data_IF_013046294188
#
_entry.id   IF_013046294188
#
_cell.length_a   1.000
_cell.length_b   1.000
_cell.length_c   1.000
_cell.angle_alpha   90.00
_cell.angle_beta   90.00
_cell.angle_gamma   90.00
#
_symmetry.space_group_name_H-M   'P 1'
#
loop_
_entity.id
_entity.type
_entity.pdbx_description
1 polymer ?
#
# COMPACT_ATOMS: atom_id res chain seq x y z
N UNK A 1 -11.67 11.08 -9.86
CA UNK A 1 -11.56 9.55 -9.95
C UNK A 1 -11.19 9.61 -11.57
N UNK A 2 -10.18 8.58 -11.97
CA UNK A 2 -9.95 7.72 -13.28
C UNK A 2 -10.96 6.96 -13.34
N UNK A 3 -11.58 6.91 -14.22
CA UNK A 3 -12.91 5.69 -14.76
C UNK A 3 -12.53 4.73 -16.41
N UNK A 4 -12.15 3.92 -16.44
CA UNK A 4 -11.78 2.78 -17.75
C UNK A 4 -12.58 1.88 -17.74
N UNK A 5 -13.45 1.91 -19.00
CA UNK A 5 -14.84 0.94 -19.42
C UNK A 5 -14.36 0.05 -20.40
N UNK A 6 -14.57 -1.00 -20.54
CA UNK A 6 -14.18 -2.10 -21.54
C UNK A 6 -15.03 -3.16 -21.54
N UNK A 7 -15.32 -4.23 -22.61
CA UNK A 7 -15.93 -5.19 -22.87
C UNK A 7 -14.80 -6.21 -21.96
N UNK A 8 -13.64 -6.20 -21.84
CA UNK A 8 -12.13 -7.35 -22.24
C UNK A 8 -12.02 -6.68 -20.84
N UNK A 9 -12.80 -5.95 -19.53
CA UNK A 9 -11.95 -6.11 -18.55
C UNK A 9 -12.88 -6.54 -17.19
N UNK A 10 -12.48 -6.63 -16.16
CA UNK A 10 -13.16 -7.09 -14.70
C UNK A 10 -13.59 -5.78 -13.90
N UNK A 11 -15.07 -5.34 -13.46
CA UNK A 11 -15.13 -4.91 -12.39
C UNK A 11 -14.18 -5.06 -10.89
N UNK A 12 -13.21 -3.59 -11.31
CA UNK A 12 -11.93 -3.89 -10.42
C UNK A 12 -11.82 -2.32 -9.97
N UNK A 13 -11.77 -2.62 -8.58
CA UNK A 13 -11.00 -0.86 -8.50
C UNK A 13 -9.99 -1.28 -7.48
N UNK A 14 -8.86 -0.75 -8.61
CA UNK A 14 -7.37 -0.35 -7.80
C UNK A 14 -7.53 0.98 -7.75
N UNK A 15 -6.54 0.63 -6.24
CA UNK A 15 -5.76 2.07 -5.30
C UNK A 15 -4.41 1.86 -5.46
N UNK A 16 -4.02 2.98 -6.19
CA UNK A 16 -2.81 3.14 -6.11
C UNK A 16 -2.05 4.03 -4.86
N UNK A 17 -1.02 3.41 -4.00
CA UNK A 17 -1.02 4.25 -2.77
C UNK A 17 0.44 4.31 -2.75
N UNK A 18 0.55 5.77 -1.95
CA UNK A 18 2.09 6.06 -1.91
C UNK A 18 3.54 5.38 -1.01
N UNK A 19 4.53 5.48 -1.76
CA UNK A 19 5.25 4.27 -1.36
C UNK A 19 5.64 4.79 0.29
N UNK A 20 6.09 3.90 0.36
CA UNK A 20 6.18 4.09 2.18
C UNK A 20 7.70 4.64 2.12
N UNK A 21 7.82 6.13 2.65
CA UNK A 21 8.90 7.41 3.02
C UNK A 21 9.93 7.09 4.16
N UNK A 22 10.56 6.35 4.49
CA UNK A 22 11.16 6.87 5.70
C UNK A 22 11.79 8.52 5.74
N UNK A 23 12.05 8.94 4.98
CA UNK A 23 13.00 9.88 4.89
C UNK A 23 12.29 11.17 4.34
N UNK A 24 11.77 12.75 4.56
CA UNK A 24 10.54 13.46 4.46
C UNK A 24 11.76 14.22 3.23
N UNK A 25 11.85 14.15 1.68
CA UNK A 25 12.06 14.89 0.67
C UNK A 25 11.86 16.39 1.15
N UNK A 26 12.93 17.36 0.55
CA UNK A 26 12.81 19.00 0.92
C UNK A 26 11.66 19.28 0.47
N UNK A 27 10.57 19.44 1.47
CA UNK A 27 9.00 20.15 0.85
C UNK A 27 7.89 19.31 1.74
N UNK A 28 8.20 18.29 2.07
CA UNK A 28 7.50 17.25 2.71
C UNK A 28 7.45 17.68 4.32
N UNK A 29 6.43 17.53 5.01
CA UNK A 29 6.13 18.05 6.01
C UNK A 29 7.10 16.43 6.96
N UNK A 30 7.30 16.57 8.21
CA UNK A 30 8.25 16.23 8.99
C UNK A 30 7.42 14.55 9.50
N UNK A 31 6.00 14.58 9.46
CA UNK A 31 5.34 13.17 9.56
C UNK A 31 4.72 12.98 8.33
N UNK A 32 5.45 13.15 6.99
CA UNK A 32 4.87 12.64 6.13
C UNK A 32 4.47 10.99 6.48
N UNK A 33 5.94 10.60 6.81
CA UNK A 33 6.05 8.63 6.96
C UNK A 33 4.51 8.31 7.86
N UNK A 34 4.25 9.30 8.58
CA UNK A 34 3.35 8.91 9.57
C UNK A 34 1.76 9.18 8.77
N UNK A 35 1.60 9.81 7.93
CA UNK A 35 0.28 10.56 7.28
C UNK A 35 0.47 9.26 6.10
N UNK A 36 1.73 8.55 5.34
CA UNK A 36 1.23 7.70 4.45
C UNK A 36 1.08 6.29 5.30
N UNK A 37 1.25 6.03 6.06
CA UNK A 37 1.20 4.89 7.08
C UNK A 37 -0.52 5.10 7.55
N UNK A 38 -1.13 6.07 7.75
CA UNK A 38 -2.41 6.29 7.81
C UNK A 38 -3.29 5.97 7.17
N UNK A 39 -3.08 6.70 5.72
CA UNK A 39 -3.62 6.54 4.41
C UNK A 39 -4.03 5.09 4.17
N UNK A 40 -2.70 3.82 4.00
CA UNK A 40 -2.44 2.89 3.85
C UNK A 40 -3.09 1.86 4.35
N UNK A 41 -3.58 2.06 5.54
CA UNK A 41 -4.23 1.25 7.10
C UNK A 41 -5.13 1.64 6.75
N UNK A 42 -5.94 2.62 6.51
CA UNK A 42 -7.56 3.09 5.81
C UNK A 42 -8.23 2.37 4.98
N UNK A 43 -7.24 1.68 3.75
CA UNK A 43 -7.25 1.10 2.93
C UNK A 43 -7.46 -0.72 3.21
N UNK A 44 -5.95 -0.36 3.55
CA UNK A 44 -5.83 -2.45 4.22
C UNK A 44 -6.50 -2.87 4.85
N UNK A 45 -7.26 -2.78 5.73
CA UNK A 45 -8.03 -3.26 6.73
C UNK A 45 -9.38 -3.70 6.49
N UNK A 46 -9.35 -3.57 5.17
CA UNK A 46 -10.74 -3.46 4.63
C UNK A 46 -10.87 -5.00 4.27
N UNK A 47 -11.47 -6.31 4.59
CA UNK A 47 -11.41 -7.50 4.85
C UNK A 47 -11.26 -8.16 3.28
N UNK A 48 -12.29 -6.87 2.00
CA UNK A 48 -12.51 -7.28 1.06
C UNK A 48 -11.87 -6.55 -0.34
N UNK A 49 -10.28 -5.93 0.71
CA UNK A 49 -9.30 -5.52 -0.42
C UNK A 49 -8.22 -6.60 -0.40
N UNK A 50 -7.95 -6.82 -1.66
CA UNK A 50 -6.71 -7.53 -1.83
C UNK A 50 -5.48 -6.72 -1.22
N UNK A 51 -4.26 -7.18 -0.43
CA UNK A 51 -3.09 -6.36 -0.69
C UNK A 51 -2.23 -7.20 -1.29
N UNK A 52 -1.89 -6.16 -2.34
CA UNK A 52 -0.24 -6.20 -3.39
C UNK A 52 1.05 -5.51 -2.99
N UNK A 53 1.37 -6.61 -1.90
CA UNK A 53 2.94 -5.87 -1.60
C UNK A 53 3.76 -6.20 -2.48
N UNK A 54 4.27 -5.03 -2.90
CA UNK A 54 5.60 -5.46 -4.64
C UNK A 54 6.85 -5.16 -3.47
N UNK A 55 7.93 -6.51 -3.65
CA UNK A 55 9.34 -6.18 -3.19
C UNK A 55 10.10 -6.14 -4.65
N UNK A 56 11.03 -5.43 -4.42
CA UNK A 56 12.04 -5.48 -4.77
C UNK A 56 13.14 -6.68 -5.09
N UNK A 57 13.39 -7.71 -6.51
CA UNK A 57 14.40 -8.62 -6.03
C UNK A 57 15.62 -8.66 -5.47
N UNK A 58 15.59 -7.21 -5.21
CA UNK A 58 17.24 -6.81 -4.66
C UNK A 58 17.52 -6.44 -3.06
N UNK A 59 16.30 -6.16 -3.01
CA UNK A 59 15.76 -6.12 -1.15
C UNK A 59 15.71 -7.05 -0.22
N UNK A 60 16.00 -7.18 0.77
CA UNK A 60 15.48 -8.07 2.02
C UNK A 60 14.05 -7.96 2.14
N UNK A 61 13.36 -8.78 1.69
CA UNK A 61 11.20 -8.91 1.62
C UNK A 61 11.26 -8.45 3.57
N UNK A 62 12.49 -9.42 4.52
CA UNK A 62 12.11 -9.50 6.01
C UNK A 62 12.02 -7.71 6.26
N UNK A 63 12.81 -6.51 5.69
CA UNK A 63 12.52 -5.17 6.24
C UNK A 63 11.72 -4.26 5.54
N UNK A 64 11.06 -4.62 4.37
CA UNK A 64 9.93 -4.48 4.13
C UNK A 64 8.35 -3.85 4.78
N UNK A 65 8.86 -2.73 5.58
CA UNK A 65 7.76 -2.14 5.62
C UNK A 65 6.54 -2.31 5.17
N UNK A 66 5.82 -2.07 3.99
CA UNK A 66 4.80 -2.80 3.43
C UNK A 66 4.27 -4.10 3.90
N UNK A 67 5.21 -4.88 3.43
CA UNK A 67 5.28 -6.44 4.36
C UNK A 67 4.69 -6.40 5.78
N UNK A 68 5.48 -5.61 6.82
CA UNK A 68 5.04 -5.16 8.05
C UNK A 68 3.75 -5.01 8.20
N UNK A 69 3.36 -4.16 7.41
CA UNK A 69 2.25 -3.33 7.71
C UNK A 69 0.92 -4.31 7.15
N UNK A 70 1.17 -4.98 6.30
CA UNK A 70 0.02 -6.25 5.69
C UNK A 70 -0.03 -7.20 6.68
N UNK A 71 1.17 -7.93 7.08
CA UNK A 71 0.98 -8.95 8.28
C UNK A 71 -0.12 -8.10 9.94
N UNK A 72 0.27 -6.73 10.00
CA UNK A 72 -0.46 -6.52 10.87
C UNK A 72 -1.51 -6.27 10.46
N UNK A 73 -2.13 -6.47 9.73
CA UNK A 73 -3.80 -6.57 9.50
C UNK A 73 -4.32 -7.83 8.91
N UNK A 74 -3.58 -8.61 8.41
CA UNK A 74 -3.53 -9.89 8.10
C UNK A 74 -2.83 -10.63 8.41
N UNK A 75 -3.00 -11.16 9.35
CA UNK A 75 -1.58 -12.04 9.76
C UNK A 75 -1.38 -13.60 9.17
N UNK A 76 -2.60 -13.81 8.96
CA UNK A 76 -2.59 -15.45 8.36
C UNK A 76 -2.85 -15.26 6.80
N UNK A 77 -2.82 -14.35 6.09
CA UNK A 77 -2.19 -14.03 4.96
C UNK A 77 -3.22 -14.52 3.68
N UNK A 78 -4.52 -14.25 4.07
CA UNK A 78 -5.76 -15.32 3.45
C UNK A 78 -6.16 -14.13 2.43
#
# INVERSE_FOLDING_TARGET
SLEIASPDVPDLTLIDLPGIARVAVKGQPEDIGDQIKRLIKKFVTKQETINLVVVPCNVDIATTEALQMAQEVDPDGE
#
